data_IF_554069954628
#
_entry.id   IF_554069954628
#
_cell.length_a   1.000
_cell.length_b   1.000
_cell.length_c   1.000
_cell.angle_alpha   90.00
_cell.angle_beta   90.00
_cell.angle_gamma   90.00
#
_symmetry.space_group_name_H-M   'P 1'
#
loop_
_entity.id
_entity.type
_entity.pdbx_description
1 polymer ?
#
# COMPACT_ATOMS: atom_id res chain seq x y z
N UNK A 1 -6.52 -25.98 12.05
CA UNK A 1 -5.39 -25.01 12.85
C UNK A 1 -4.36 -25.49 10.82
N UNK A 2 -5.05 -24.45 10.49
CA UNK A 2 -4.00 -24.20 9.10
C UNK A 2 -2.29 -24.10 8.97
N UNK A 3 -1.67 -24.59 8.43
CA UNK A 3 -0.18 -23.93 8.47
C UNK A 3 -0.23 -23.37 7.52
N UNK A 4 0.17 -21.81 8.07
CA UNK A 4 0.52 -20.56 7.30
C UNK A 4 1.93 -21.02 7.07
N UNK A 5 2.54 -21.12 5.81
CA UNK A 5 4.04 -21.22 5.75
C UNK A 5 4.24 -19.87 5.01
N UNK A 6 5.18 -19.05 5.74
CA UNK A 6 5.96 -17.35 5.35
C UNK A 6 6.64 -17.57 4.08
N UNK A 7 6.63 -17.76 2.77
CA UNK A 7 7.66 -17.55 1.67
C UNK A 7 7.73 -16.26 1.84
N UNK A 8 9.11 -15.97 1.44
CA UNK A 8 9.35 -14.51 1.30
C UNK A 8 9.27 -14.16 0.12
N UNK A 9 7.88 -13.64 -0.04
CA UNK A 9 7.55 -13.64 -2.18
C UNK A 9 7.45 -12.03 -1.96
N UNK A 10 7.62 -10.99 -3.10
CA UNK A 10 7.01 -10.01 -3.42
C UNK A 10 6.70 -10.15 -4.41
N UNK A 11 5.39 -9.44 -4.61
CA UNK A 11 4.05 -9.30 -5.29
C UNK A 11 3.89 -7.92 -5.37
N UNK A 12 3.99 -7.21 -6.43
CA UNK A 12 3.76 -6.10 -7.02
C UNK A 12 3.17 -5.18 -8.06
N UNK A 13 1.99 -4.75 -7.87
CA UNK A 13 1.37 -4.76 -9.21
C UNK A 13 2.02 -3.69 -10.16
N UNK A 14 1.53 -3.79 -11.19
CA UNK A 14 2.09 -2.78 -12.52
C UNK A 14 1.46 -1.34 -12.65
N UNK A 15 1.37 -0.83 -11.89
CA UNK A 15 0.55 0.36 -11.66
C UNK A 15 0.31 0.95 -13.03
N UNK A 16 1.32 1.02 -13.70
CA UNK A 16 1.29 1.73 -15.29
C UNK A 16 0.26 1.33 -16.36
N UNK A 17 -0.08 0.19 -15.69
CA UNK A 17 -1.20 -1.04 -16.58
C UNK A 17 -2.11 -1.16 -16.16
N UNK A 18 -2.86 0.01 -15.25
CA UNK A 18 -4.03 -0.43 -14.61
C UNK A 18 -5.36 0.26 -15.31
N UNK A 19 -6.08 -0.31 -15.81
CA UNK A 19 -7.25 0.46 -16.31
C UNK A 19 -8.09 1.53 -15.63
N UNK A 20 -8.71 2.02 -16.76
CA UNK A 20 -9.60 3.47 -16.33
C UNK A 20 -10.97 3.31 -15.79
N UNK A 21 -11.87 3.94 -14.77
CA UNK A 21 -13.44 3.73 -15.10
C UNK A 21 -13.78 4.25 -13.30
N UNK A 22 -13.28 4.17 -12.47
CA UNK A 22 -13.59 5.33 -11.05
C UNK A 22 -13.12 6.04 -10.52
N UNK A 23 -11.87 5.58 -9.75
CA UNK A 23 -11.17 6.79 -8.60
C UNK A 23 -9.68 6.73 -9.79
N UNK A 24 -9.01 6.37 -10.86
CA UNK A 24 -7.96 6.21 -11.61
C UNK A 24 -7.25 7.53 -11.52
N UNK A 25 -7.50 8.64 -11.48
CA UNK A 25 -7.21 9.99 -11.35
C UNK A 25 -6.84 10.44 -10.26
N UNK A 26 -7.22 10.17 -9.34
CA UNK A 26 -6.75 11.03 -7.89
C UNK A 26 -5.23 10.02 -6.76
N UNK A 27 -4.76 10.60 -7.61
CA UNK A 27 -2.81 10.74 -7.03
C UNK A 27 -2.83 10.84 -5.83
N UNK A 28 -2.93 10.15 -4.79
CA UNK A 28 -2.99 10.88 -3.88
C UNK A 28 -1.29 10.86 -2.85
N UNK A 29 -0.77 11.87 -2.64
CA UNK A 29 0.33 12.45 -2.14
C UNK A 29 0.51 12.66 -0.72
N UNK A 30 0.69 11.75 0.13
CA UNK A 30 0.74 12.52 1.51
C UNK A 30 1.94 13.41 1.55
N UNK A 31 2.11 14.47 1.37
CA UNK A 31 2.99 15.66 1.25
C UNK A 31 3.44 16.21 2.47
N UNK A 32 4.10 15.51 3.23
CA UNK A 32 3.89 16.52 4.75
C UNK A 32 5.14 17.61 4.18
N UNK A 33 4.82 19.05 4.11
CA UNK A 33 5.75 20.20 4.10
C UNK A 33 6.88 19.72 5.38
N UNK A 34 8.41 20.32 4.70
CA UNK A 34 9.37 20.61 5.60
C UNK A 34 9.19 21.61 6.57
N UNK A 35 8.37 22.87 6.18
CA UNK A 35 8.16 23.47 7.56
C UNK A 35 7.34 23.16 8.56
N UNK A 36 6.42 22.18 8.40
CA UNK A 36 5.34 20.98 9.41
C UNK A 36 6.52 20.58 10.00
N UNK A 37 7.32 19.56 9.41
CA UNK A 37 8.38 19.23 10.37
C UNK A 37 9.29 19.75 11.00
N UNK A 38 9.83 20.81 10.38
CA UNK A 38 10.76 21.78 11.19
C UNK A 38 10.43 22.01 12.34
N UNK A 39 8.59 22.77 12.82
CA UNK A 39 8.19 23.52 13.61
C UNK A 39 7.88 22.01 14.90
N UNK A 40 7.44 21.12 14.11
CA UNK A 40 7.22 19.71 15.01
C UNK A 40 8.52 19.39 16.04
N UNK A 41 9.97 19.83 15.18
CA UNK A 41 10.76 19.41 15.99
C UNK A 41 11.65 20.48 16.94
N UNK A 42 11.51 21.50 16.54
CA UNK A 42 11.80 22.90 17.14
C UNK A 42 10.99 22.44 18.41
N UNK A 43 9.40 22.41 18.28
CA UNK A 43 8.20 22.71 19.55
C UNK A 43 9.08 21.20 20.15
N UNK A 44 9.04 20.16 19.89
CA UNK A 44 9.49 19.25 20.68
C UNK A 44 11.03 19.27 21.87
N UNK A 45 12.23 19.89 20.89
CA UNK A 45 12.93 20.30 21.21
C UNK A 45 12.45 21.31 22.55
N UNK A 46 11.95 22.77 22.54
CA UNK A 46 11.65 23.31 23.24
C UNK A 46 10.76 22.96 24.52
N UNK A 47 10.38 21.78 24.40
CA UNK A 47 9.27 20.83 25.64
C UNK A 47 10.30 19.95 26.26
N UNK A 48 11.41 19.60 25.81
CA UNK A 48 12.01 18.65 26.29
C UNK A 48 11.74 17.33 25.99
N UNK A 49 10.49 17.18 24.70
CA UNK A 49 9.92 15.54 24.43
C UNK A 49 10.81 14.59 23.84
N UNK A 50 10.54 13.63 24.04
CA UNK A 50 11.36 12.44 23.45
C UNK A 50 10.43 11.80 21.91
N UNK A 51 10.87 11.70 20.62
CA UNK A 51 10.32 11.47 19.42
C UNK A 51 10.84 10.20 19.48
N UNK A 52 9.54 9.39 18.93
CA UNK A 52 10.01 7.88 18.94
C UNK A 52 9.47 7.64 17.67
N UNK A 53 10.46 6.93 16.19
CA UNK A 53 10.30 6.99 14.91
C UNK A 53 10.28 5.38 14.60
N UNK A 54 8.25 4.74 14.00
CA UNK A 54 8.43 3.91 13.62
C UNK A 54 8.25 3.60 12.34
N UNK A 55 9.03 2.83 11.84
CA UNK A 55 9.24 2.12 10.35
C UNK A 55 8.83 0.73 10.32
N UNK A 56 7.12 0.98 9.54
CA UNK A 56 6.23 -0.02 9.28
C UNK A 56 6.50 -1.02 8.37
N UNK A 57 6.61 -2.05 8.72
CA UNK A 57 7.04 -3.32 6.85
C UNK A 57 6.00 -3.71 6.79
N UNK A 58 5.46 -3.73 5.27
CA UNK A 58 4.62 -3.97 4.46
C UNK A 58 3.36 -2.93 4.53
N UNK A 59 3.38 -1.73 4.68
CA UNK A 59 2.04 -0.72 5.21
C UNK A 59 0.95 -1.12 4.27
N UNK A 60 1.49 -1.06 2.99
CA UNK A 60 -0.16 -1.27 2.27
C UNK A 60 -0.47 -2.48 2.25
N UNK A 61 -0.21 -3.60 2.73
CA UNK A 61 -0.75 -5.05 3.33
C UNK A 61 -1.87 -5.29 4.15
N UNK A 62 -1.72 -3.57 5.27
CA UNK A 62 -2.44 -3.34 6.60
C UNK A 62 -3.83 -2.70 5.71
N UNK A 63 -3.73 -2.13 4.60
CA UNK A 63 -4.88 -1.58 4.03
C UNK A 63 -5.57 -2.27 3.36
N UNK A 64 -6.98 -2.16 3.58
CA UNK A 64 -8.10 -3.08 2.87
C UNK A 64 -8.46 -2.20 1.84
N UNK A 65 -8.88 -2.76 0.18
CA UNK A 65 -9.31 -1.84 -0.75
C UNK A 65 -10.89 -2.19 -0.47
N UNK A 66 -11.29 -0.99 -0.84
CA UNK A 66 -12.58 -0.68 -0.91
C UNK A 66 -13.47 -1.11 -2.37
N UNK A 67 -12.51 -1.13 -3.30
CA UNK A 67 -12.19 -0.83 -4.79
C UNK A 67 -11.90 -2.31 -5.36
N UNK A 68 -12.74 -2.86 -6.46
CA UNK A 68 -12.55 -4.11 -6.64
C UNK A 68 -11.60 -3.84 -7.93
N UNK A 69 -10.31 -4.61 -7.29
CA UNK A 69 -8.36 -4.59 -8.23
C UNK A 69 -8.83 -5.96 -8.35
N UNK A 70 -8.40 -6.03 -9.69
CA UNK A 70 -7.96 -7.23 -10.81
C UNK A 70 -6.70 -6.95 -10.76
N UNK A 71 -5.80 -8.05 -10.85
CA UNK A 71 -4.21 -8.67 -11.28
C UNK A 71 -4.14 -9.76 -11.88
N UNK A 72 -3.13 -9.17 -13.27
CA UNK A 72 -3.05 -10.83 -13.72
C UNK A 72 -2.25 -11.97 -13.06
N UNK A 73 -2.60 -13.01 -13.55
CA UNK A 73 -1.38 -14.09 -12.54
C UNK A 73 0.08 -13.68 -12.57
N UNK A 74 0.53 -13.44 -10.88
CA UNK A 74 1.75 -13.58 -10.98
C UNK A 74 2.46 -14.45 -11.73
N UNK A 75 3.97 -14.16 -12.51
CA UNK A 75 5.03 -15.11 -13.25
C UNK A 75 5.72 -16.02 -12.22
N UNK A 76 5.45 -17.38 -12.30
CA UNK A 76 5.61 -18.25 -11.78
C UNK A 76 4.69 -18.94 -11.21
N UNK A 77 3.97 -18.05 -11.01
CA UNK A 77 1.96 -18.28 -10.20
C UNK A 77 0.59 -18.70 -10.87
N UNK A 78 1.03 -19.09 -11.84
CA UNK A 78 -0.79 -19.04 -12.67
C UNK A 78 -0.78 -20.81 -12.96
N UNK A 79 -2.31 -20.77 -12.84
CA UNK A 79 -2.98 -21.82 -13.20
C UNK A 79 -3.06 -22.15 -13.90
N UNK A 80 -2.64 -23.89 -14.29
CA UNK A 80 -2.76 -24.60 -16.10
C UNK A 80 -3.68 -25.01 -16.48
N UNK A 81 -4.90 -24.68 -15.45
CA UNK A 81 -6.18 -25.33 -15.96
C UNK A 81 -7.16 -23.82 -15.92
N UNK A 82 -6.80 -22.78 -15.12
CA UNK A 82 -6.93 -21.41 -15.63
C UNK A 82 -6.26 -20.35 -15.92
N UNK A 83 -6.08 -20.26 -17.39
CA UNK A 83 -4.74 -19.36 -17.81
C UNK A 83 -5.42 -17.96 -17.96
N UNK A 84 -7.27 -17.71 -18.19
CA UNK A 84 -7.44 -16.76 -18.54
C UNK A 84 -8.06 -16.10 -16.89
N UNK A 85 -7.81 -16.16 -16.25
CA UNK A 85 -8.57 -16.00 -14.57
C UNK A 85 -7.44 -15.00 -13.99
N UNK A 86 -8.02 -14.12 -13.25
CA UNK A 86 -7.24 -12.79 -12.25
C UNK A 86 -7.26 -13.23 -10.91
N UNK A 87 -6.49 -12.84 -10.74
CA UNK A 87 -6.89 -12.67 -9.10
C UNK A 87 -7.84 -11.28 -8.54
N UNK A 88 -8.31 -11.32 -7.97
CA UNK A 88 -8.85 -10.52 -6.85
C UNK A 88 -8.21 -10.07 -5.62
N UNK A 89 -7.92 -8.42 -5.49
CA UNK A 89 -7.12 -8.27 -4.45
C UNK A 89 -8.14 -7.67 -3.05
N UNK A 90 -7.77 -8.14 -2.17
CA UNK A 90 -8.77 -7.29 -0.81
C UNK A 90 -7.82 -6.20 -0.17
N UNK A 91 -6.48 -6.38 -0.65
CA UNK A 91 -5.63 -5.58 0.36
C UNK A 91 -4.63 -4.56 -0.60
N UNK A 92 -4.19 -3.39 -0.26
CA UNK A 92 -3.47 -2.45 -1.20
C UNK A 92 -1.89 -2.98 -1.62
N UNK A 93 -1.70 -3.22 -2.79
CA UNK A 93 0.01 -3.86 -3.23
C UNK A 93 0.33 -2.21 -3.76
N UNK A 94 1.89 -2.84 -3.37
CA UNK A 94 2.93 -1.69 -4.07
C UNK A 94 3.03 -1.35 -5.10
N UNK A 95 2.38 -0.19 -5.96
CA UNK A 95 2.81 -0.41 -7.57
C UNK A 95 0.84 0.22 -7.64
N UNK A 96 0.23 -0.08 -6.60
CA UNK A 96 -1.28 0.65 -6.69
C UNK A 96 -1.26 2.39 -7.08
N UNK A 97 -2.26 2.77 -7.30
CA UNK A 97 -2.76 3.96 -7.34
C UNK A 97 -3.27 4.33 -6.25
N UNK A 98 -3.83 3.52 -5.87
CA UNK A 98 -4.88 3.90 -4.68
C UNK A 98 -4.23 3.50 -3.22
N UNK A 99 -2.72 2.47 -3.09
CA UNK A 99 -2.43 2.50 -2.26
C UNK A 99 -1.83 3.00 -0.87
N UNK A 100 -1.38 4.35 -1.51
CA UNK A 100 -0.74 5.75 -0.58
C UNK A 100 -1.91 5.96 0.26
N UNK A 101 -3.44 6.43 -0.40
CA UNK A 101 -4.69 6.77 0.59
C UNK A 101 -4.89 5.95 0.70
N UNK A 102 -5.23 4.30 0.62
CA UNK A 102 -5.46 3.13 1.61
C UNK A 102 -4.94 3.34 2.59
N UNK A 103 -3.41 3.42 2.58
CA UNK A 103 -2.64 3.86 3.75
C UNK A 103 -2.57 5.01 4.57
N UNK A 104 -3.15 5.83 4.25
CA UNK A 104 -3.43 7.02 5.18
C UNK A 104 -4.57 6.98 5.77
N UNK A 105 -5.33 6.23 5.14
CA UNK A 105 -7.20 6.19 6.18
C UNK A 105 -6.51 5.04 7.08
N UNK A 106 -5.77 4.29 7.24
CA UNK A 106 -5.47 3.13 8.38
C UNK A 106 -4.34 3.72 9.74
N UNK A 107 -3.88 5.02 9.10
CA UNK A 107 -3.19 5.65 9.75
C UNK A 107 -3.82 6.92 10.66
N UNK A 108 -5.09 7.68 9.67
CA UNK A 108 -5.93 8.35 10.48
C UNK A 108 -7.16 7.99 11.47
#
# INVERSE_FOLDING_TARGET
>A
SSLVIQNKARLVAVGYSQQEGIDYDETFTPVIQIEAIRLFLAYVAHKDFTVFQIDVKTVFLNGILREEVYVGQPLGFFSKQYLDHVYALDKALCGLKQAPRVWYDVLS
#
